data_IF_508711232866
#
_entry.id   IF_508711232866
#
_cell.length_a   1.000
_cell.length_b   1.000
_cell.length_c   1.000
_cell.angle_alpha   90.00
_cell.angle_beta   90.00
_cell.angle_gamma   90.00
#
_symmetry.space_group_name_H-M   'P 1'
#
loop_
_entity.id
_entity.type
_entity.pdbx_description
1 polymer ?
#
# COMPACT_ATOMS: atom_id res chain seq x y z
N UNK A 1 -27.10 4.45 6.57
CA UNK A 1 -26.69 4.81 7.78
C UNK A 1 -26.44 3.27 8.59
N UNK A 2 -27.67 2.21 8.11
CA UNK A 2 -27.88 0.57 8.44
C UNK A 2 -26.32 0.37 8.13
N UNK A 3 -26.25 0.45 6.87
CA UNK A 3 -24.24 -0.01 5.91
C UNK A 3 -23.09 0.47 6.66
N UNK A 4 -23.32 1.67 7.25
CA UNK A 4 -21.69 2.34 8.04
C UNK A 4 -22.00 1.77 9.10
N UNK A 5 -22.99 1.13 9.64
CA UNK A 5 -23.15 0.88 11.35
C UNK A 5 -22.34 -0.58 11.14
N UNK A 6 -23.13 -1.37 10.16
CA UNK A 6 -22.16 -2.88 9.91
C UNK A 6 -21.27 -2.77 9.86
N UNK A 7 -20.63 -2.03 8.60
CA UNK A 7 -19.39 -2.18 8.49
C UNK A 7 -18.37 -1.53 9.79
N UNK A 8 -18.78 -0.41 10.29
CA UNK A 8 -17.43 -0.22 11.45
C UNK A 8 -17.47 -0.73 12.37
N UNK A 9 -19.13 -1.73 12.93
CA UNK A 9 -18.87 -3.15 13.64
C UNK A 9 -17.88 -4.22 13.38
N UNK A 10 -18.08 -4.55 11.48
CA UNK A 10 -17.04 -5.44 11.02
C UNK A 10 -15.76 -5.11 11.48
N UNK A 11 -15.28 -3.99 10.95
CA UNK A 11 -13.86 -3.04 11.12
C UNK A 11 -13.36 -3.05 12.73
N UNK A 12 -14.67 -3.02 13.47
CA UNK A 12 -13.67 -3.19 14.80
C UNK A 12 -13.67 -4.28 15.38
N UNK A 13 -14.88 -5.13 14.90
CA UNK A 13 -14.24 -6.86 15.19
C UNK A 13 -12.92 -7.25 14.68
N UNK A 14 -12.57 -7.22 13.05
CA UNK A 14 -10.92 -7.20 13.44
C UNK A 14 -10.03 -6.51 13.67
N UNK A 15 -10.13 -4.87 13.95
CA UNK A 15 -9.33 -4.38 15.04
C UNK A 15 -8.98 -5.24 16.34
N UNK A 16 -10.42 -5.57 17.05
CA UNK A 16 -10.02 -6.84 18.23
C UNK A 16 -9.55 -7.70 18.17
N UNK A 17 -9.76 -8.57 17.00
CA UNK A 17 -9.23 -9.28 16.93
C UNK A 17 -7.41 -9.65 17.02
N UNK A 18 -7.25 -8.65 15.74
CA UNK A 18 -5.79 -8.41 16.09
C UNK A 18 -5.12 -8.04 16.52
N UNK A 19 -5.68 -7.13 17.65
CA UNK A 19 -4.96 -6.53 19.27
C UNK A 19 -5.19 -7.79 19.86
N UNK A 20 -5.68 -8.88 19.75
CA UNK A 20 -5.39 -10.03 20.85
C UNK A 20 -4.78 -10.56 20.13
N UNK A 21 -4.27 -11.39 19.38
CA UNK A 21 -3.66 -12.20 18.27
C UNK A 21 -2.66 -11.45 18.09
N UNK A 22 -1.88 -10.33 18.45
CA UNK A 22 -0.40 -9.60 18.53
C UNK A 22 -0.32 -9.22 19.81
N UNK A 23 -0.83 -9.29 21.11
CA UNK A 23 -0.70 -8.45 21.93
C UNK A 23 -0.32 -6.99 22.00
N UNK A 24 -1.14 -6.22 21.25
CA UNK A 24 -0.78 -4.68 21.00
C UNK A 24 -1.89 -3.74 21.49
N UNK A 25 -2.07 -2.51 21.44
CA UNK A 25 -3.25 -1.70 21.61
C UNK A 25 -3.96 -1.42 20.24
N UNK A 26 -5.63 -1.45 21.31
CA UNK A 26 -6.27 -1.28 19.84
C UNK A 26 -6.07 -0.42 18.67
N UNK A 27 -5.70 0.86 19.58
CA UNK A 27 -5.51 1.90 18.84
C UNK A 27 -4.52 1.51 17.65
N UNK A 28 -3.18 0.90 18.60
CA UNK A 28 -2.31 0.30 17.23
C UNK A 28 -3.02 -0.52 16.54
N UNK A 29 -3.65 -1.51 16.33
CA UNK A 29 -4.79 -2.32 15.50
C UNK A 29 -5.52 -1.75 14.79
N UNK A 30 -6.08 -0.47 15.08
CA UNK A 30 -6.90 0.16 14.52
C UNK A 30 -6.41 0.89 13.27
N UNK A 31 -4.68 1.55 13.55
CA UNK A 31 -4.04 2.46 12.87
C UNK A 31 -4.07 1.19 11.74
N UNK A 32 -2.90 -0.05 11.87
CA UNK A 32 -2.51 -0.95 10.99
C UNK A 32 -3.71 -1.62 10.11
N UNK A 33 -5.03 -1.68 10.93
CA UNK A 33 -6.00 -2.11 9.93
C UNK A 33 -6.38 -1.15 8.40
N UNK A 34 -6.84 0.44 9.43
CA UNK A 34 -6.83 1.55 8.57
C UNK A 34 -5.77 1.40 7.11
N UNK A 35 -4.19 1.03 7.91
CA UNK A 35 -3.19 1.61 6.83
C UNK A 35 -3.36 0.39 5.57
N UNK A 36 -3.70 -0.69 6.10
CA UNK A 36 -3.92 -2.17 5.03
C UNK A 36 -5.10 -1.54 3.94
N UNK A 37 -6.48 -0.71 4.37
CA UNK A 37 -7.65 -0.34 3.41
C UNK A 37 -6.47 0.87 2.76
N UNK A 38 -6.01 1.51 3.35
CA UNK A 38 -5.24 2.58 3.05
C UNK A 38 -4.39 2.13 1.23
N UNK A 39 -3.29 1.06 1.79
CA UNK A 39 -2.68 0.83 0.87
C UNK A 39 -3.18 0.22 0.07
N UNK A 40 -4.03 -0.94 0.21
CA UNK A 40 -5.05 -1.58 -1.14
C UNK A 40 -6.02 -0.80 -2.24
N UNK A 41 -6.17 0.26 -1.33
CA UNK A 41 -7.11 1.32 -2.09
C UNK A 41 -5.96 2.21 -3.20
N UNK A 42 -4.30 2.04 -2.73
CA UNK A 42 -3.45 2.84 -3.55
C UNK A 42 -3.81 3.98 -3.41
N UNK A 43 -4.23 4.55 -1.64
CA UNK A 43 -4.09 5.57 -1.25
C UNK A 43 -2.65 6.23 -0.99
N UNK A 44 -1.71 5.07 -0.65
CA UNK A 44 -0.75 4.33 0.21
C UNK A 44 0.16 3.82 -0.47
N UNK A 45 1.58 4.17 -0.57
CA UNK A 45 3.07 2.66 -0.97
C UNK A 45 2.73 1.97 0.30
N UNK A 46 3.14 2.20 0.83
CA UNK A 46 3.54 1.66 2.53
C UNK A 46 3.22 2.07 3.51
N UNK A 47 3.27 1.73 4.79
CA UNK A 47 3.21 2.43 5.76
C UNK A 47 4.13 1.77 7.35
N UNK A 48 4.51 2.90 7.87
CA UNK A 48 5.60 2.30 9.19
C UNK A 48 4.97 3.12 10.43
N UNK A 49 4.69 2.19 11.11
CA UNK A 49 4.12 2.53 12.31
C UNK A 49 5.29 3.88 13.25
N UNK A 50 5.18 5.17 13.88
CA UNK A 50 6.18 5.59 14.55
C UNK A 50 5.29 6.85 15.14
N UNK A 51 5.02 6.25 16.30
CA UNK A 51 4.43 7.10 17.41
C UNK A 51 4.73 7.99 17.84
N UNK A 52 4.59 9.42 18.25
CA UNK A 52 4.68 10.28 18.58
C UNK A 52 3.75 11.51 18.52
N UNK A 53 3.14 11.79 20.21
CA UNK A 53 2.19 12.72 20.30
C UNK A 53 2.94 13.77 21.25
N UNK A 54 3.72 14.43 21.07
CA UNK A 54 4.14 15.78 21.81
C UNK A 54 3.53 17.19 22.22
N UNK A 55 3.70 17.56 23.20
CA UNK A 55 3.21 18.77 23.34
C UNK A 55 4.58 19.87 23.31
N UNK A 56 4.89 20.47 22.28
CA UNK A 56 5.79 21.32 22.09
C UNK A 56 5.71 22.81 22.63
N UNK A 57 5.97 22.95 23.82
CA UNK A 57 5.46 24.43 24.85
C UNK A 57 4.13 24.81 24.70
N UNK A 58 3.45 26.05 25.04
CA UNK A 58 1.84 26.55 25.17
C UNK A 58 1.18 26.05 23.96
N UNK A 59 0.31 25.45 23.53
CA UNK A 59 -0.65 24.95 22.47
C UNK A 59 0.08 24.54 21.56
N UNK A 60 1.89 23.99 21.18
CA UNK A 60 1.39 23.31 19.54
C UNK A 60 2.05 21.95 20.11
N UNK A 61 0.91 21.07 20.02
CA UNK A 61 0.99 19.78 19.64
C UNK A 61 1.67 19.65 18.22
N UNK A 62 2.91 18.36 18.68
CA UNK A 62 2.82 17.76 17.27
C UNK A 62 2.41 15.99 17.38
N UNK A 63 2.07 15.58 16.14
CA UNK A 63 1.53 14.47 16.11
C UNK A 63 1.57 13.51 14.86
N UNK A 64 2.25 12.39 15.10
CA UNK A 64 2.36 11.18 14.00
C UNK A 64 2.30 9.97 14.49
N UNK A 65 1.41 9.00 13.75
CA UNK A 65 0.85 7.38 14.23
C UNK A 65 1.79 6.59 13.18
N UNK A 66 1.77 6.84 12.23
CA UNK A 66 2.86 6.41 11.28
C UNK A 66 3.24 7.87 9.82
N UNK A 67 3.87 6.94 8.50
CA UNK A 67 4.41 7.50 7.40
C UNK A 67 4.48 6.47 6.62
N UNK A 68 4.63 7.29 5.23
CA UNK A 68 5.05 6.20 4.35
C UNK A 68 6.27 7.12 3.37
N UNK A 69 7.15 6.94 3.44
CA UNK A 69 8.60 7.64 2.67
C UNK A 69 8.63 6.28 1.62
N UNK A 70 8.57 5.62 1.54
CA UNK A 70 8.92 4.88 0.18
C UNK A 70 7.59 5.38 -1.07
N UNK A 71 6.53 6.18 -0.92
CA UNK A 71 6.43 7.50 -1.73
C UNK A 71 7.16 8.22 -2.65
N UNK A 72 8.62 8.59 -1.75
CA UNK A 72 9.39 9.73 -2.32
C UNK A 72 9.89 9.09 -3.48
N UNK A 73 10.71 7.31 -3.36
CA UNK A 73 11.14 7.39 -4.34
C UNK A 73 10.27 7.08 -5.59
N UNK A 74 8.90 7.24 -5.96
CA UNK A 74 8.16 7.07 -6.68
C UNK A 74 7.49 8.62 -7.11
N UNK A 75 7.03 9.19 -6.47
CA UNK A 75 6.89 10.14 -6.74
C UNK A 75 7.36 11.63 -6.41
N UNK A 76 8.22 11.63 -5.71
CA UNK A 76 8.90 12.72 -4.42
C UNK A 76 7.79 13.02 -3.20
N UNK A 77 7.13 12.42 -3.14
CA UNK A 77 6.07 12.63 -1.89
C UNK A 77 6.74 11.90 -0.58
N UNK A 78 5.76 12.66 0.68
CA UNK A 78 5.85 12.27 1.65
C UNK A 78 4.78 11.93 2.33
N UNK A 79 4.05 11.21 3.27
CA UNK A 79 2.80 10.53 3.70
C UNK A 79 3.42 10.81 5.59
N UNK A 80 2.46 11.74 5.87
CA UNK A 80 2.54 11.50 7.64
C UNK A 80 1.05 11.11 7.78
N UNK A 81 1.28 10.13 8.65
CA UNK A 81 -0.72 9.67 9.30
C UNK A 81 -0.67 9.65 10.44
N UNK A 82 -1.93 10.11 10.93
CA UNK A 82 -2.42 10.20 12.64
C UNK A 82 -3.91 9.78 12.25
N UNK A 83 -4.15 8.85 13.22
CA UNK A 83 -5.48 8.27 13.68
C UNK A 83 -5.57 9.09 14.74
N UNK A 84 -7.39 9.28 14.88
CA UNK A 84 -7.94 9.80 15.94
C UNK A 84 -8.08 9.24 17.14
N UNK A 85 -7.66 10.26 17.75
CA UNK A 85 -7.39 9.96 19.43
C UNK A 85 -9.06 9.61 20.34
N UNK A 86 -9.71 10.00 19.81
CA UNK A 86 -11.46 9.68 19.99
C UNK A 86 -12.23 8.84 19.73
N UNK A 87 -11.19 7.02 19.39
CA UNK A 87 -11.87 6.36 18.64
C UNK A 87 -13.20 5.73 19.88
N UNK A 88 -14.24 5.90 19.11
CA UNK A 88 -15.55 5.04 19.89
C UNK A 88 -15.86 3.48 19.77
N UNK A 89 -14.99 2.78 20.80
CA UNK A 89 -15.01 1.47 20.15
C UNK A 89 -16.03 0.52 20.83
N UNK A 90 -16.37 1.43 22.05
CA UNK A 90 -17.69 0.88 22.97
C UNK A 90 -19.04 0.99 22.78
N UNK A 91 -19.12 1.85 21.66
CA UNK A 91 -20.36 2.72 21.51
C UNK A 91 -21.12 1.44 19.81
N UNK A 92 -22.39 1.23 20.59
CA UNK A 92 -23.13 0.09 19.63
C UNK A 92 -23.69 0.74 18.90
N UNK A 93 -23.75 2.51 19.42
CA UNK A 93 -24.62 2.92 18.18
C UNK A 93 -23.83 3.71 16.92
N UNK A 94 -24.72 4.17 16.40
CA UNK A 94 -24.33 5.09 15.06
C UNK A 94 -23.23 5.85 14.98
N UNK A 95 -21.83 6.03 13.99
CA UNK A 95 -20.87 6.37 14.07
C UNK A 95 -20.93 7.76 15.02
N UNK A 96 -20.20 8.67 15.66
CA UNK A 96 -19.82 9.40 15.96
C UNK A 96 -19.73 10.22 15.00
N UNK A 97 -20.09 11.89 14.86
CA UNK A 97 -19.68 12.71 13.40
C UNK A 97 -18.42 13.45 14.20
N UNK A 98 -17.57 13.81 13.22
CA UNK A 98 -16.27 15.14 12.90
C UNK A 98 -16.52 15.83 12.23
N UNK A 99 -16.40 16.84 12.24
CA UNK A 99 -16.20 18.58 12.06
C UNK A 99 -14.68 18.65 11.49
N UNK A 100 -14.69 19.72 9.75
CA UNK A 100 -13.66 20.17 9.73
C UNK A 100 -13.10 20.95 10.76
N UNK A 101 -13.40 21.55 11.57
CA UNK A 101 -12.76 22.06 12.52
C UNK A 101 -12.16 21.43 13.37
N UNK A 102 -12.07 20.67 13.60
CA UNK A 102 -11.58 18.53 14.42
C UNK A 102 -10.27 18.48 13.56
N UNK A 103 -10.57 17.93 12.39
CA UNK A 103 -10.00 18.12 10.99
C UNK A 103 -8.93 18.61 11.62
N UNK A 104 -8.89 19.79 11.14
CA UNK A 104 -7.59 20.74 11.05
C UNK A 104 -6.88 20.88 12.04
N UNK A 105 -6.90 20.38 13.14
CA UNK A 105 -6.34 20.43 14.84
C UNK A 105 -5.12 18.95 14.67
N UNK A 106 -5.51 17.88 13.92
CA UNK A 106 -4.99 16.91 13.69
C UNK A 106 -3.77 17.39 12.51
N UNK A 107 -4.45 18.02 11.26
CA UNK A 107 -3.07 18.41 10.13
C UNK A 107 -2.72 19.73 10.73
N UNK A 108 -3.09 20.27 11.71
CA UNK A 108 -2.12 21.19 12.26
C UNK A 108 -0.82 20.76 12.66
N UNK A 109 -1.15 19.43 14.20
CA UNK A 109 -0.36 18.90 14.34
C UNK A 109 1.27 17.71 13.24
N UNK A 110 0.38 17.59 12.50
CA UNK A 110 0.97 16.65 11.46
C UNK A 110 2.36 17.49 10.74
N UNK A 111 1.66 19.17 10.14
CA UNK A 111 2.22 19.85 9.86
C UNK A 111 3.49 20.13 10.18
N UNK A 112 3.13 20.52 11.84
CA UNK A 112 4.12 20.94 13.08
C UNK A 112 5.09 20.07 13.05
N UNK A 113 5.28 18.80 13.10
CA UNK A 113 6.13 17.51 13.12
C UNK A 113 6.97 17.72 11.90
N UNK A 114 6.05 17.49 10.54
CA UNK A 114 6.50 17.73 9.77
C UNK A 114 7.70 18.90 9.40
N UNK A 115 7.50 19.92 9.76
CA UNK A 115 7.92 21.49 9.77
C UNK A 115 9.54 21.09 10.75
N UNK A 116 9.20 20.62 12.08
CA UNK A 116 10.21 20.26 12.90
C UNK A 116 11.23 19.68 12.68
N UNK A 117 10.41 18.70 11.57
CA UNK A 117 12.05 17.58 11.27
C UNK A 117 12.13 17.99 10.32
N UNK A 118 12.21 18.69 9.04
CA UNK A 118 12.36 19.64 8.36
C UNK A 118 13.30 20.67 8.42
N UNK A 119 13.27 21.32 9.88
CA UNK A 119 14.11 22.17 10.37
C UNK A 119 15.23 21.88 10.86
N UNK A 120 15.33 20.31 11.63
CA UNK A 120 15.66 19.57 12.86
C UNK A 120 15.46 20.05 13.78
N UNK A 121 14.86 20.49 14.31
CA UNK A 121 14.28 21.09 15.57
C UNK A 121 13.52 19.73 16.53
N UNK A 122 12.89 19.08 15.71
CA UNK A 122 12.58 17.66 16.24
C UNK A 122 13.89 16.93 16.39
N UNK A 123 14.76 16.53 15.48
CA UNK A 123 15.51 15.96 15.78
C UNK A 123 16.73 16.39 17.06
N UNK A 124 16.54 17.55 17.49
CA UNK A 124 17.44 17.98 18.72
C UNK A 124 17.04 17.47 19.94
N UNK A 125 15.46 17.37 19.87
CA UNK A 125 15.13 16.83 20.93
C UNK A 125 14.50 15.65 21.38
N UNK A 126 14.27 14.35 20.19
CA UNK A 126 13.82 13.19 20.17
C UNK A 126 14.86 12.46 20.42
N UNK A 127 14.22 11.14 20.86
CA UNK A 127 15.59 9.76 21.08
C UNK A 127 15.79 9.61 19.71
N UNK A 128 17.29 9.05 19.67
CA UNK A 128 17.91 8.86 18.21
C UNK A 128 17.60 6.99 18.09
N UNK A 129 17.37 6.64 18.87
CA UNK A 129 16.58 5.13 18.34
C UNK A 129 14.79 5.12 18.16
N UNK A 130 14.51 5.99 17.79
CA UNK A 130 12.83 6.40 17.61
C UNK A 130 13.01 6.39 16.16
N UNK A 131 11.72 5.46 16.08
CA UNK A 131 11.39 5.24 14.28
C UNK A 131 11.09 6.83 13.86
N UNK A 132 10.62 7.61 14.98
CA UNK A 132 10.42 9.01 14.39
C UNK A 132 11.45 9.97 14.09
N UNK A 133 12.28 9.34 14.98
CA UNK A 133 13.90 10.27 14.67
C UNK A 133 14.05 10.00 13.26
N UNK A 134 14.14 8.89 13.00
CA UNK A 134 15.14 8.00 11.56
C UNK A 134 13.89 8.90 10.35
N UNK A 135 12.44 8.95 10.60
CA UNK A 135 11.82 9.49 9.59
C UNK A 135 12.27 11.02 9.69
N UNK A 136 12.21 11.72 10.94
CA UNK A 136 12.06 13.23 10.76
C UNK A 136 13.62 13.36 10.25
N UNK A 137 15.25 12.69 10.33
CA UNK A 137 16.04 12.30 9.55
C UNK A 137 16.28 12.37 8.16
N UNK A 138 15.24 11.68 8.01
CA UNK A 138 14.45 11.43 6.18
C UNK A 138 14.27 12.11 5.33
N UNK A 139 13.61 13.13 6.27
CA UNK A 139 12.79 14.29 6.06
C UNK A 139 13.90 15.58 5.36
N UNK A 140 14.85 15.81 6.64
CA UNK A 140 16.15 16.41 6.55
C UNK A 140 16.74 16.10 5.16
N UNK A 141 17.44 15.07 5.20
CA UNK A 141 17.98 14.85 4.28
C UNK A 141 17.67 14.57 2.63
N UNK A 142 16.50 14.83 2.89
CA UNK A 142 16.09 14.53 1.08
C UNK A 142 15.00 15.71 0.66
N UNK A 143 15.05 16.89 1.85
CA UNK A 143 14.18 17.96 1.83
C UNK A 143 14.10 18.80 0.05
N UNK A 144 15.52 18.57 -0.28
CA UNK A 144 15.63 19.50 -1.78
C UNK A 144 14.70 18.42 -3.14
N UNK A 145 14.72 17.04 -2.77
CA UNK A 145 13.53 16.31 -3.68
C UNK A 145 12.53 16.22 -3.26
N UNK A 146 11.64 16.57 -1.74
CA UNK A 146 10.61 16.49 -1.75
C UNK A 146 9.81 17.86 -2.53
N UNK A 147 8.57 16.64 -3.24
CA UNK A 147 7.59 17.78 -3.85
C UNK A 147 6.23 17.81 -3.25
N UNK A 148 5.87 16.83 -2.86
CA UNK A 148 4.47 16.56 -1.94
C UNK A 148 4.62 16.34 -0.54
N UNK A 149 3.90 16.43 0.57
CA UNK A 149 3.70 16.35 1.31
C UNK A 149 2.08 16.15 1.60
N UNK A 150 1.89 15.00 2.18
CA UNK A 150 0.65 14.45 1.92
C UNK A 150 0.33 14.07 3.68
N UNK A 151 -0.54 14.73 3.99
CA UNK A 151 -1.26 14.76 5.80
C UNK A 151 -2.62 13.69 5.44
N UNK A 152 -2.47 12.57 5.77
CA UNK A 152 -3.53 11.54 6.27
C UNK A 152 -4.39 11.78 7.78
N UNK A 153 -5.30 11.97 7.73
CA UNK A 153 -6.00 11.64 9.31
C UNK A 153 -6.82 10.74 9.17
N UNK A 154 -7.03 9.57 9.68
CA UNK A 154 -7.77 8.49 10.02
C UNK A 154 -8.36 8.56 11.23
N UNK A 155 -9.81 8.30 11.09
CA UNK A 155 -11.18 8.31 12.27
C UNK A 155 -11.86 6.99 11.67
N UNK A 156 -12.70 6.78 12.80
CA UNK A 156 -14.28 5.84 12.88
C UNK A 156 -15.16 6.30 13.08
N UNK A 157 -15.23 7.66 13.30
CA UNK A 157 -16.57 8.90 13.21
C UNK A 157 -16.71 9.48 11.26
N UNK A 158 -17.96 9.86 11.25
CA UNK A 158 -18.19 10.32 10.04
C UNK A 158 -17.81 11.95 9.68
N UNK A 159 -17.75 11.81 8.62
CA UNK A 159 -17.54 13.11 8.41
C UNK A 159 -18.73 14.07 8.17
N UNK A 160 -19.17 15.23 8.65
CA UNK A 160 -20.47 15.88 8.75
C UNK A 160 -20.25 17.56 7.87
N UNK A 161 -18.90 17.34 7.95
CA UNK A 161 -18.56 19.20 7.34
C UNK A 161 -19.08 19.57 5.89
N UNK A 162 -19.59 20.69 5.84
CA UNK A 162 -20.51 21.28 4.44
C UNK A 162 -19.33 21.63 3.36
N UNK A 163 -17.48 21.52 3.55
CA UNK A 163 -16.56 21.52 2.76
C UNK A 163 -16.04 20.34 2.50
N UNK A 164 -15.35 20.13 1.46
CA UNK A 164 -14.71 18.73 1.23
C UNK A 164 -13.99 18.21 1.49
N UNK A 165 -13.37 17.75 2.86
CA UNK A 165 -12.37 17.45 3.70
C UNK A 165 -11.25 17.63 3.06
N UNK A 166 -11.03 17.58 1.50
CA UNK A 166 -9.80 17.93 0.82
C UNK A 166 -9.32 18.64 1.26
N UNK A 167 -10.59 20.04 0.93
CA UNK A 167 -10.42 21.12 0.69
C UNK A 167 -9.84 21.89 1.40
N UNK A 168 -9.54 21.40 2.80
CA UNK A 168 -9.06 22.22 4.37
C UNK A 168 -7.42 22.49 3.86
N UNK A 169 -7.68 23.79 3.53
CA UNK A 169 -6.50 24.53 3.31
C UNK A 169 -5.98 25.51 4.59
N UNK A 170 -4.79 24.47 4.67
CA UNK A 170 -3.64 25.17 6.23
C UNK A 170 -2.78 26.14 5.80
N UNK A 171 -2.89 27.32 5.43
CA UNK A 171 -1.81 28.16 4.95
C UNK A 171 -0.62 28.65 5.87
N UNK A 172 -0.73 28.02 6.77
CA UNK A 172 0.25 28.87 7.80
C UNK A 172 1.92 28.10 7.65
N UNK A 173 2.31 27.28 6.74
CA UNK A 173 3.48 26.82 6.76
C UNK A 173 4.00 27.17 5.14
N UNK A 174 3.19 27.07 4.37
CA UNK A 174 3.04 27.67 2.70
C UNK A 174 4.27 28.34 2.63
N UNK A 175 3.97 29.53 3.54
CA UNK A 175 4.73 31.17 3.14
C UNK A 175 6.31 31.10 3.00
N UNK A 176 6.71 30.12 3.91
CA UNK A 176 7.76 30.17 3.75
C UNK A 176 9.03 29.97 2.28
N UNK A 177 10.12 30.78 1.99
CA UNK A 177 10.51 30.95 0.35
C UNK A 177 11.27 29.21 0.46
N UNK A 178 11.70 28.81 1.45
CA UNK A 178 12.01 27.24 1.33
C UNK A 178 11.32 25.81 1.02
N UNK A 179 10.33 25.98 1.16
CA UNK A 179 8.92 25.16 1.37
C UNK A 179 7.94 25.61 0.00
N UNK A 180 8.17 26.86 -0.36
CA UNK A 180 6.78 26.86 -1.64
C UNK A 180 7.07 26.29 -2.56
N UNK A 181 8.06 25.77 -3.08
CA UNK A 181 8.05 24.24 -4.36
C UNK A 181 6.83 22.78 -3.72
N UNK A 182 6.86 23.03 -2.59
CA UNK A 182 6.07 21.96 -1.73
C UNK A 182 4.73 21.43 -2.60
N UNK A 183 4.10 20.91 -2.70
CA UNK A 183 2.77 20.86 -2.60
C UNK A 183 2.06 20.19 -1.60
N UNK A 184 1.17 20.96 -0.75
CA UNK A 184 0.60 20.12 0.82
C UNK A 184 -0.93 19.55 0.42
N UNK A 185 -0.96 18.64 0.99
CA UNK A 185 -2.05 17.71 0.51
C UNK A 185 -2.81 16.94 1.72
N UNK A 186 -4.18 17.64 2.07
CA UNK A 186 -4.53 16.84 3.24
C UNK A 186 -5.82 15.55 3.18
N UNK A 187 -5.55 14.98 3.76
CA UNK A 187 -6.97 13.78 3.18
C UNK A 187 -7.43 12.79 4.57
N UNK A 188 -8.61 13.45 4.70
CA UNK A 188 -9.67 13.04 5.86
C UNK A 188 -10.20 11.15 5.19
N UNK A 189 -9.67 10.68 6.04
CA UNK A 189 -10.35 8.89 5.77
C UNK A 189 -11.19 8.75 6.91
N UNK A 190 -12.33 9.43 6.97
CA UNK A 190 -13.49 8.74 8.25
C UNK A 190 -14.20 7.53 7.40
N UNK A 191 -15.03 7.23 8.21
CA UNK A 191 -15.76 5.49 8.61
C UNK A 191 -16.27 5.52 6.67
N UNK A 192 -17.08 6.29 6.07
CA UNK A 192 -17.43 6.12 5.06
C UNK A 192 -16.72 6.03 3.88
N UNK A 193 -15.53 6.68 3.84
CA UNK A 193 -14.41 6.50 3.13
C UNK A 193 -13.36 5.79 3.13
N UNK A 194 -13.59 4.99 4.02
CA UNK A 194 -12.62 3.22 4.22
C UNK A 194 -13.70 2.78 4.14
N UNK A 195 -15.03 2.54 4.44
CA UNK A 195 -16.12 1.73 4.14
C UNK A 195 -16.39 1.25 2.19
N UNK A 196 -16.04 2.65 1.43
CA UNK A 196 -16.12 2.84 0.10
C UNK A 196 -14.74 2.11 -0.56
N UNK A 197 -13.58 2.55 0.07
CA UNK A 197 -12.65 1.61 -0.10
C UNK A 197 -12.09 0.20 -0.31
N UNK A 198 -12.43 -0.52 0.85
CA UNK A 198 -12.93 -1.57 1.08
C UNK A 198 -13.46 -2.60 0.62
N UNK A 199 -15.04 -1.73 0.20
CA UNK A 199 -15.90 -2.73 -0.69
C UNK A 199 -15.39 -2.40 -2.36
N UNK A 200 -14.51 -1.09 -2.50
CA UNK A 200 -13.91 -1.45 -3.85
C UNK A 200 -12.54 -2.56 -4.28
N UNK A 201 -12.29 -2.66 -2.94
CA UNK A 201 -11.07 -3.74 -2.79
C UNK A 201 -11.76 -5.16 -2.63
N UNK A 202 -12.64 -5.63 -1.89
CA UNK A 202 -13.53 -6.22 -1.86
C UNK A 202 -14.34 -6.72 -2.61
N UNK A 203 -14.85 -5.89 -3.44
CA UNK A 203 -15.78 -5.99 -4.79
C UNK A 203 -14.62 -6.31 -5.54
N UNK A 204 -14.00 -7.65 -5.43
CA UNK A 204 -12.54 -7.90 -6.77
C UNK A 204 -13.85 -7.90 -8.06
N UNK A 205 -13.57 -7.19 -8.88
CA UNK A 205 -13.67 -6.56 -10.06
C UNK A 205 -12.93 -8.08 -10.96
N UNK A 206 -13.89 -8.90 -11.04
CA UNK A 206 -12.93 -10.03 -12.02
C UNK A 206 -12.37 -9.43 -12.55
N UNK A 207 -10.51 -9.55 -12.46
CA UNK A 207 -9.59 -9.16 -12.91
C UNK A 207 -9.31 -10.02 -14.29
N UNK A 208 -9.96 -9.73 -15.50
CA UNK A 208 -9.73 -10.56 -16.60
C UNK A 208 -8.42 -9.93 -17.44
N UNK A 209 -7.37 -10.99 -17.67
CA UNK A 209 -5.91 -10.73 -18.13
C UNK A 209 -6.08 -11.67 -19.65
N UNK A 210 -6.63 -10.73 -20.92
CA UNK A 210 -6.48 -10.99 -22.01
C UNK A 210 -4.69 -11.10 -22.46
N UNK A 211 -4.80 -12.80 -23.36
CA UNK A 211 -3.12 -12.50 -23.69
C UNK A 211 -2.51 -12.96 -25.35
N UNK A 212 -2.91 -11.51 -25.78
CA UNK A 212 -2.86 -12.14 -27.76
C UNK A 212 -1.72 -12.39 -27.66
N UNK A 213 -1.93 -13.51 -28.63
CA UNK A 213 -0.83 -14.72 -29.13
C UNK A 213 -0.89 -15.92 -27.93
N UNK A 214 -1.30 -15.74 -27.26
CA UNK A 214 -1.22 -17.16 -25.83
C UNK A 214 0.18 -17.48 -25.62
N UNK A 215 0.87 -17.83 -24.25
CA UNK A 215 1.56 -18.26 -23.54
C UNK A 215 2.12 -19.80 -23.40
N UNK A 216 3.04 -20.32 -23.78
CA UNK A 216 3.08 -21.42 -23.68
C UNK A 216 3.21 -22.25 -22.96
N UNK A 217 2.48 -23.15 -22.31
CA UNK A 217 2.15 -23.57 -21.08
C UNK A 217 3.04 -25.29 -20.74
N UNK A 218 3.34 -25.32 -19.80
CA UNK A 218 3.34 -26.95 -19.31
C UNK A 218 2.39 -27.37 -18.11
N UNK A 219 1.53 -27.89 -18.16
CA UNK A 219 0.66 -28.25 -17.42
C UNK A 219 1.21 -29.57 -16.54
N UNK A 220 1.40 -29.39 -15.39
CA UNK A 220 1.06 -30.49 -14.24
C UNK A 220 0.66 -31.80 -14.58
N UNK A 221 1.58 -33.01 -14.03
CA UNK A 221 0.67 -34.64 -14.29
C UNK A 221 0.24 -34.40 -12.89
N UNK A 222 -1.04 -33.47 -12.28
CA UNK A 222 -1.56 -33.88 -11.31
C UNK A 222 -2.90 -34.01 -11.41
N UNK A 223 -3.57 -35.00 -10.86
CA UNK A 223 -4.71 -35.40 -10.57
C UNK A 223 -5.59 -34.97 -9.38
N UNK A 224 -5.37 -33.50 -9.03
CA UNK A 224 -5.78 -32.92 -7.83
C UNK A 224 -7.50 -32.49 -9.02
N UNK A 225 -8.43 -33.11 -7.85
CA UNK A 225 -10.07 -32.30 -8.17
C UNK A 225 -9.84 -30.39 -8.00
N UNK A 226 -9.16 -30.47 -7.20
CA UNK A 226 -9.36 -28.49 -6.47
C UNK A 226 -8.43 -27.54 -6.94
N UNK A 227 -7.49 -28.20 -7.76
CA UNK A 227 -6.46 -27.51 -8.16
C UNK A 227 -5.62 -27.75 -9.89
N UNK A 228 -5.08 -26.72 -10.38
CA UNK A 228 -4.15 -27.01 -11.50
C UNK A 228 -3.34 -26.29 -11.69
N UNK A 229 -2.19 -26.85 -11.68
CA UNK A 229 -0.45 -26.32 -11.92
C UNK A 229 -0.05 -26.33 -13.28
N UNK A 230 0.37 -25.29 -13.71
CA UNK A 230 1.31 -24.85 -14.59
C UNK A 230 2.32 -24.04 -14.38
N UNK A 231 3.17 -24.34 -15.81
CA UNK A 231 4.58 -23.72 -15.43
C UNK A 231 4.51 -22.94 -16.61
N UNK A 232 4.83 -21.95 -16.74
CA UNK A 232 5.16 -20.32 -17.73
C UNK A 232 6.13 -19.57 -17.79
N UNK A 233 6.39 -18.51 -18.83
CA UNK A 233 7.10 -17.72 -19.14
C UNK A 233 6.89 -16.54 -19.37
N UNK A 234 6.74 -15.42 -19.14
CA UNK A 234 6.88 -14.56 -19.36
C UNK A 234 7.57 -13.57 -19.26
N UNK A 235 7.68 -12.43 -20.05
CA UNK A 235 8.76 -11.40 -20.67
C UNK A 235 8.49 -10.34 -19.57
N UNK A 236 9.56 -10.18 -19.20
CA UNK A 236 9.73 -8.19 -18.22
C UNK A 236 8.36 -7.37 -18.81
N UNK A 237 8.76 -7.23 -20.15
CA UNK A 237 7.40 -6.23 -20.72
C UNK A 237 5.90 -6.64 -20.12
N UNK A 238 5.54 -7.52 -20.37
CA UNK A 238 4.25 -8.15 -20.30
C UNK A 238 3.95 -7.76 -18.50
N UNK A 239 4.82 -8.55 -17.80
CA UNK A 239 4.84 -8.41 -16.91
C UNK A 239 4.77 -6.95 -16.10
N UNK A 240 5.45 -6.02 -16.95
CA UNK A 240 5.28 -4.54 -16.24
C UNK A 240 3.77 -3.91 -16.80
N UNK A 241 3.52 -4.88 -17.96
CA UNK A 241 1.82 -4.17 -18.45
C UNK A 241 0.77 -4.74 -17.49
N UNK A 242 0.79 -5.86 -16.75
CA UNK A 242 0.09 -5.91 -15.76
C UNK A 242 0.71 -5.16 -14.62
N UNK A 243 1.60 -4.79 -13.83
CA UNK A 243 1.68 -4.12 -12.80
C UNK A 243 1.16 -3.02 -12.89
N UNK A 244 1.54 -2.16 -13.81
CA UNK A 244 1.56 -0.89 -14.75
C UNK A 244 -0.72 -0.79 -14.74
N UNK A 245 -1.23 -1.50 -15.33
CA UNK A 245 -3.01 -1.76 -14.95
C UNK A 245 -3.46 -1.86 -14.27
N UNK A 246 -2.92 -2.84 -13.12
CA UNK A 246 -3.79 -3.58 -12.23
C UNK A 246 -2.83 -3.21 -10.76
N UNK A 247 -1.73 -2.71 -11.17
CA UNK A 247 -1.36 -2.20 -9.48
C UNK A 247 -1.06 -3.14 -8.50
N UNK A 248 -1.33 -3.09 -7.26
CA UNK A 248 -1.44 -3.78 -6.26
C UNK A 248 -2.74 -5.01 -6.00
N UNK A 249 -3.56 -4.67 -6.83
CA UNK A 249 -4.25 -5.75 -7.41
C UNK A 249 -4.09 -6.79 -8.27
N UNK A 250 -2.74 -7.29 -8.23
CA UNK A 250 -1.99 -8.04 -9.25
C UNK A 250 -1.48 -8.25 -8.09
N UNK A 251 -1.60 -8.30 -6.35
CA UNK A 251 -0.58 -9.08 -5.19
C UNK A 251 -1.49 -9.19 -4.21
N UNK A 252 -0.96 -11.11 -3.71
CA UNK A 252 -2.01 -11.25 -2.91
C UNK A 252 -1.79 -10.46 -1.36
N UNK A 253 -2.55 -10.30 -0.72
CA UNK A 253 -2.74 -9.21 0.73
C UNK A 253 -1.04 -9.83 1.44
N UNK A 254 -0.49 -11.09 1.50
CA UNK A 254 0.57 -11.12 2.69
C UNK A 254 1.89 -10.56 1.31
N UNK A 255 1.90 -10.83 0.17
CA UNK A 255 2.95 -10.26 -0.89
C UNK A 255 2.99 -8.49 -0.55
N UNK A 256 2.18 -7.98 -0.49
CA UNK A 256 1.45 -6.53 -0.44
C UNK A 256 2.48 -5.88 0.62
N UNK A 257 2.41 -6.58 2.11
CA UNK A 257 2.77 -6.21 3.41
C UNK A 257 4.24 -6.15 3.21
N UNK A 258 4.70 -7.49 2.63
CA UNK A 258 5.88 -7.81 2.72
C UNK A 258 6.59 -6.61 1.35
N UNK A 259 6.34 -6.26 0.52
CA UNK A 259 6.86 -4.90 -0.48
C UNK A 259 6.81 -3.84 0.47
N UNK A 260 6.25 -3.32 1.52
CA UNK A 260 6.01 -2.04 2.22
C UNK A 260 7.03 -2.42 3.06
N UNK A 261 7.73 -3.21 3.64
CA UNK A 261 8.88 -3.18 4.37
C UNK A 261 10.06 -3.51 3.66
N UNK A 262 10.20 -3.38 2.72
CA UNK A 262 11.87 -3.24 1.87
C UNK A 262 11.47 -2.37 0.55
N UNK A 263 11.13 -1.27 0.51
CA UNK A 263 10.66 -0.51 -1.08
C UNK A 263 12.21 -0.31 -1.66
N UNK A 264 13.17 -0.85 -1.71
CA UNK A 264 14.72 -0.75 -2.19
C UNK A 264 14.56 -1.87 -3.73
N UNK A 265 14.37 -1.22 -4.86
CA UNK A 265 14.47 -2.04 -6.03
C UNK A 265 15.59 -2.67 -5.63
N UNK A 266 15.41 -4.09 -5.30
CA UNK A 266 16.49 -4.85 -5.76
C UNK A 266 17.84 -4.88 -6.53
N UNK A 267 18.89 -3.98 -5.57
CA UNK A 267 20.49 -3.65 -6.92
C UNK A 267 20.66 -4.76 -7.51
N UNK A 268 20.38 -6.14 -6.96
CA UNK A 268 20.89 -7.30 -8.01
C UNK A 268 19.78 -7.55 -8.95
N UNK A 269 18.32 -7.54 -8.50
CA UNK A 269 17.66 -7.42 -9.90
C UNK A 269 17.77 -5.97 -11.39
N UNK A 270 17.60 -5.01 -10.53
CA UNK A 270 18.11 -4.02 -11.35
C UNK A 270 19.56 -4.34 -12.14
N UNK A 271 20.26 -4.52 -11.76
CA UNK A 271 21.72 -4.79 -11.87
C UNK A 271 21.90 -5.83 -12.78
N UNK A 272 20.83 -7.16 -12.90
CA UNK A 272 20.96 -7.94 -13.87
C UNK A 272 19.79 -7.31 -14.71
N UNK A 273 18.70 -6.64 -14.73
CA UNK A 273 18.12 -6.34 -15.94
C UNK A 273 18.81 -5.14 -16.69
N UNK A 274 19.43 -4.05 -16.20
CA UNK A 274 20.33 -3.70 -16.84
C UNK A 274 21.43 -3.81 -17.61
N UNK A 275 21.93 -4.84 -17.33
CA UNK A 275 23.10 -5.10 -17.97
C UNK A 275 23.25 -6.90 -18.25
N UNK A 276 22.64 -7.87 -17.73
CA UNK A 276 22.85 -8.97 -17.91
C UNK A 276 20.68 -9.53 -18.61
N UNK A 277 20.10 -8.79 -19.34
CA UNK A 277 19.04 -9.29 -19.41
C UNK A 277 18.52 -11.09 -19.78
N UNK A 278 19.03 -11.32 -20.32
CA UNK A 278 18.92 -12.71 -20.89
C UNK A 278 19.67 -13.64 -19.69
N UNK A 279 20.19 -13.42 -18.90
CA UNK A 279 20.30 -14.28 -17.66
C UNK A 279 19.56 -14.30 -16.56
N UNK A 280 18.20 -13.40 -16.58
CA UNK A 280 17.64 -12.82 -15.55
C UNK A 280 16.63 -14.19 -15.09
N UNK A 281 16.31 -15.14 -16.24
CA UNK A 281 15.50 -16.67 -15.52
C UNK A 281 17.05 -17.55 -14.71
N UNK A 282 17.75 -17.20 -15.04
CA UNK A 282 18.79 -18.24 -14.63
C UNK A 282 19.16 -17.89 -12.85
N UNK A 283 19.20 -16.75 -12.97
CA UNK A 283 19.66 -15.39 -11.63
C UNK A 283 18.43 -15.57 -10.42
N UNK A 284 17.48 -15.75 -10.72
CA UNK A 284 15.70 -15.07 -10.17
C UNK A 284 14.99 -16.42 -10.39
N UNK A 285 14.18 -16.72 -8.90
CA UNK A 285 13.75 -17.89 -8.60
C UNK A 285 12.33 -17.70 -9.43
N UNK A 286 11.94 -16.43 -9.97
CA UNK A 286 10.84 -16.48 -10.96
C UNK A 286 9.80 -15.85 -9.69
N UNK A 287 8.57 -16.51 -9.82
CA UNK A 287 7.27 -15.93 -9.39
C UNK A 287 6.12 -17.14 -8.99
N UNK A 288 5.42 -17.05 -8.16
CA UNK A 288 4.18 -17.85 -8.02
C UNK A 288 3.00 -17.12 -8.00
N UNK A 289 2.26 -17.98 -8.40
CA UNK A 289 0.86 -16.53 -8.92
C UNK A 289 -0.49 -17.80 -8.69
N UNK A 290 -1.02 -17.49 -8.39
CA UNK A 290 -2.72 -17.82 -8.42
C UNK A 290 -3.81 -17.37 -9.55
N UNK A 291 -4.61 -17.82 -10.21
CA UNK A 291 -5.84 -17.28 -10.68
C UNK A 291 -7.17 -18.62 -10.67
N UNK A 292 -8.12 -18.06 -10.35
CA UNK A 292 -9.37 -18.72 -10.57
C UNK A 292 -9.87 -19.35 -11.73
N UNK A 293 -9.33 -18.74 -13.20
CA UNK A 293 -9.99 -19.59 -14.20
C UNK A 293 -8.51 -19.38 -15.34
N UNK A 294 -8.64 -20.41 -16.09
CA UNK A 294 -7.69 -20.26 -17.25
C UNK A 294 -8.09 -20.84 -18.15
N UNK A 295 -8.29 -20.02 -19.39
CA UNK A 295 -8.52 -20.21 -20.70
C UNK A 295 -7.44 -21.18 -21.67
N UNK A 296 -7.89 -21.86 -22.42
CA UNK A 296 -6.22 -22.21 -23.07
C UNK A 296 -6.59 -22.10 -24.44
N UNK A 297 -6.33 -22.29 -25.91
CA UNK A 297 -6.13 -22.02 -27.15
C UNK A 297 -5.62 -23.86 -27.66
N UNK A 298 -6.46 -24.14 -28.57
CA UNK A 298 -6.68 -25.80 -29.41
C UNK A 298 -4.61 -26.31 -29.11
N UNK A 299 -3.70 -25.16 -29.20
CA UNK A 299 -1.97 -25.33 -28.62
C UNK A 299 -1.81 -25.74 -26.96
N UNK A 300 -2.87 -25.61 -26.33
CA UNK A 300 -2.18 -25.40 -24.99
C UNK A 300 -1.51 -24.26 -24.74
N UNK A 301 -2.09 -23.50 -25.60
CA UNK A 301 -1.37 -22.35 -24.95
C UNK A 301 -2.26 -21.09 -24.25
N UNK A 302 -2.35 -20.52 -23.21
CA UNK A 302 -2.66 -19.76 -22.26
C UNK A 302 -3.17 -18.53 -23.09
N UNK A 303 -4.41 -18.00 -22.77
CA UNK A 303 -5.04 -16.96 -24.28
C UNK A 303 -5.39 -16.09 -22.89
N UNK A 304 -6.19 -16.54 -21.96
CA UNK A 304 -7.13 -15.74 -20.84
C UNK A 304 -6.80 -16.07 -19.16
N UNK A 305 -6.12 -15.08 -18.46
CA UNK A 305 -6.30 -15.19 -17.18
C UNK A 305 -7.33 -14.60 -16.18
N UNK A 306 -8.11 -15.38 -15.31
CA UNK A 306 -8.77 -14.41 -14.48
C UNK A 306 -8.43 -14.29 -12.93
N UNK A 307 -8.58 -13.24 -12.05
CA UNK A 307 -8.01 -12.61 -11.09
C UNK A 307 -6.80 -13.36 -10.66
N UNK A 308 -5.68 -13.10 -11.87
CA UNK A 308 -4.31 -13.88 -11.19
C UNK A 308 -4.06 -12.83 -10.37
N UNK A 309 -3.21 -13.49 -9.16
CA UNK A 309 -2.60 -12.39 -7.73
C UNK A 309 -1.54 -13.67 -7.89
N UNK A 310 -0.21 -12.43 -7.59
CA UNK A 310 1.12 -13.09 -7.71
C UNK A 310 1.58 -13.05 -5.79
N UNK A 311 1.37 -14.81 -5.12
CA UNK A 311 1.64 -14.90 -4.19
C UNK A 311 3.11 -15.09 -3.77
N UNK A 312 3.78 -15.01 -4.49
CA UNK A 312 5.23 -15.17 -4.36
C UNK A 312 6.21 -14.26 -5.90
N UNK A 313 7.18 -13.00 -5.07
CA UNK A 313 7.98 -12.71 -6.33
C UNK A 313 7.53 -11.17 -6.77
N UNK A 314 6.72 -10.92 -5.71
CA UNK A 314 5.98 -9.45 -6.02
C UNK A 314 7.61 -8.47 -6.30
N UNK A 315 8.69 -8.64 -4.76
CA UNK A 315 9.32 -7.33 -5.21
C UNK A 315 10.02 -7.84 -6.57
N UNK A 316 10.48 -8.73 -7.21
CA UNK A 316 10.67 -9.06 -8.73
C UNK A 316 10.25 -8.27 -9.63
N UNK A 317 8.68 -8.28 -9.49
CA UNK A 317 7.63 -7.94 -10.32
C UNK A 317 7.83 -6.03 -9.91
N UNK A 318 7.84 -5.53 -8.87
CA UNK A 318 8.16 -4.29 -8.46
C UNK A 318 9.35 -3.42 -9.24
N UNK A 319 10.17 -4.20 -8.87
CA UNK A 319 11.55 -4.50 -9.37
C UNK A 319 11.93 -4.01 -10.98
N UNK A 320 11.57 -5.09 -11.47
CA UNK A 320 11.18 -4.81 -13.57
C UNK A 320 10.75 -4.06 -13.36
N UNK A 321 9.09 -3.79 -12.93
CA UNK A 321 8.61 -2.50 -13.74
C UNK A 321 9.03 -1.31 -13.07
N UNK A 322 9.55 -0.87 -12.26
CA UNK A 322 10.11 0.16 -11.79
C UNK A 322 11.91 0.82 -12.31
N UNK A 323 11.88 -0.35 -13.14
CA UNK A 323 13.88 -0.57 -13.68
C UNK A 323 13.39 -0.26 -15.22
N UNK A 324 12.11 -0.91 -15.67
CA UNK A 324 11.83 -0.56 -16.90
C UNK A 324 11.18 0.92 -16.57
N UNK A 325 10.80 1.88 -16.12
CA UNK A 325 10.39 3.41 -15.73
C UNK A 325 11.18 4.36 -15.84
N UNK A 326 12.07 4.08 -14.23
CA UNK A 326 13.19 4.66 -14.32
C UNK A 326 14.31 4.97 -15.63
N UNK A 327 14.84 3.65 -15.94
CA UNK A 327 16.31 2.92 -16.61
C UNK A 327 15.48 3.35 -17.75
N UNK A 328 14.50 3.40 -18.31
CA UNK A 328 13.81 2.64 -19.80
C UNK A 328 14.41 2.01 -20.58
N UNK A 329 14.53 0.82 -19.75
CA UNK A 329 15.21 -0.66 -20.25
C UNK A 329 14.42 -1.32 -20.93
N UNK A 330 14.70 -2.14 -22.02
CA UNK A 330 14.24 -2.98 -22.78
C UNK A 330 13.97 -4.27 -22.08
N UNK A 331 12.29 -4.45 -21.51
CA UNK A 331 12.29 -5.79 -20.82
C UNK A 331 11.92 -6.87 -21.55
N UNK A 332 11.78 -6.57 -23.13
CA UNK A 332 11.35 -8.23 -23.48
C UNK A 332 12.78 -9.16 -23.89
N UNK A 333 13.83 -8.97 -23.28
CA UNK A 333 14.42 -9.84 -23.47
C UNK A 333 14.56 -10.42 -21.65
N UNK A 334 14.04 -9.89 -20.46
CA UNK A 334 14.01 -10.50 -19.32
C UNK A 334 12.73 -11.60 -19.22
N UNK A 335 13.52 -12.75 -18.91
CA UNK A 335 12.54 -13.86 -19.26
C UNK A 335 12.10 -14.08 -17.44
N UNK A 336 10.89 -14.44 -17.21
CA UNK A 336 10.53 -14.17 -15.81
C UNK A 336 9.50 -15.60 -15.62
N UNK A 337 9.93 -17.28 -14.89
CA UNK A 337 9.24 -18.01 -14.66
C UNK A 337 8.00 -17.94 -14.22
N UNK A 338 6.87 -18.54 -14.13
CA UNK A 338 5.88 -18.59 -13.51
C UNK A 338 5.34 -19.68 -13.25
N UNK A 339 5.11 -20.27 -11.73
CA UNK A 339 4.38 -21.08 -11.15
C UNK A 339 3.00 -20.77 -11.00
N UNK A 340 2.13 -20.88 -12.11
CA UNK A 340 0.65 -20.84 -12.16
C UNK A 340 -0.39 -22.08 -11.27
N UNK A 341 -0.82 -21.38 -9.97
CA UNK A 341 -1.76 -22.73 -9.58
C UNK A 341 -2.89 -22.01 -9.77
N UNK A 342 -3.76 -22.59 -10.57
CA UNK A 342 -5.43 -22.22 -10.29
C UNK A 342 -6.37 -23.20 -9.71
N UNK A 343 -6.63 -22.21 -8.71
CA UNK A 343 -7.34 -22.40 -7.94
C UNK A 343 -9.37 -22.20 -7.61
N UNK A 344 -10.02 -23.33 -7.99
CA UNK A 344 -11.39 -22.56 -7.83
C UNK A 344 -12.02 -21.97 -6.46
N UNK A 345 -12.62 -21.05 -6.96
CA UNK A 345 -12.94 -19.78 -6.58
C UNK A 345 -13.65 -19.79 -5.01
N UNK A 346 -14.27 -21.56 -5.18
CA UNK A 346 -15.17 -21.86 -3.50
C UNK A 346 -14.00 -22.44 -2.30
N UNK A 347 -12.57 -22.60 -3.15
CA UNK A 347 -11.61 -23.74 -2.82
C UNK A 347 -10.33 -22.35 -2.10
N UNK A 348 -10.22 -21.05 -2.88
CA UNK A 348 -9.03 -19.73 -2.95
C UNK A 348 -9.17 -19.71 -1.91
N UNK A 349 -9.94 -19.58 -0.80
CA UNK A 349 -9.19 -18.74 0.91
C UNK A 349 -8.78 -19.98 1.87
N UNK A 350 -9.14 -21.12 1.50
CA UNK A 350 -8.48 -21.87 2.10
C UNK A 350 -7.08 -22.66 1.52
N UNK A 351 -6.83 -22.35 0.34
CA UNK A 351 -5.75 -23.37 -0.43
C UNK A 351 -4.74 -21.72 -0.55
N UNK A 352 -4.89 -20.93 -0.97
CA UNK A 352 -4.06 -19.64 -1.36
C UNK A 352 -3.24 -19.56 -0.29
N UNK A 353 -2.94 -19.43 1.02
CA UNK A 353 -2.27 -18.84 2.17
C UNK A 353 -0.95 -20.18 2.42
N UNK A 354 -1.53 -21.22 1.43
CA UNK A 354 -0.46 -22.61 1.35
C UNK A 354 0.24 -22.99 0.27
N UNK A 355 0.18 -21.74 -0.91
CA UNK A 355 0.84 -21.78 -2.00
C UNK A 355 1.97 -20.82 -2.08
N UNK A 356 2.07 -20.03 -0.92
CA UNK A 356 2.96 -19.07 -0.66
C UNK A 356 4.02 -19.29 -0.46
#
# INVERSE_FOLDING_TARGET
>A
MEEIEEYRHDLWNEVLELARDRDIYDQEAFFETACEILRDSEAITAYHPAYCRYLMGTNKALAIDGYDQDAFELDESIVVIVCDDKLTMNDQNAPQTIQAAECKKYFNAMQRFFVAAWNGSYQAQAEESSETYEFAQFIKQNRAGIRRARFYFITDREYTGRSDPEAIQIDQYKKEKERQHISWEYHTWDIRRLMEASHATGLAEHMSIELPGGIATVKAPDDMEDMDTYLLFVTGDVLSGWYKKYGSKLMEANVRSFLSMRGKVNKGIRTTICNQPDRFVAYNNGLTATATHVETDGQGRIIRLDDLQIVNGGQTTASIFYTGQKDKTDLSRVIVPVKLVVVHEDMARELVPYIS
#
